data_IF_160139908170
#
_entry.id   IF_160139908170
#
_cell.length_a   1.000
_cell.length_b   1.000
_cell.length_c   1.000
_cell.angle_alpha   90.00
_cell.angle_beta   90.00
_cell.angle_gamma   90.00
#
_symmetry.space_group_name_H-M   'P 1'
#
loop_
_entity.id
_entity.type
_entity.pdbx_description
1 polymer ?
#
# COMPACT_ATOMS: atom_id res chain seq x y z
N UNK A 1 -27.52 72.34 28.19
CA UNK A 1 -27.75 70.83 27.67
C UNK A 1 -27.85 70.25 26.70
N UNK A 2 -26.92 70.19 26.16
CA UNK A 2 -26.94 69.45 24.77
C UNK A 2 -26.64 67.96 25.17
N UNK A 3 -27.74 67.14 24.47
CA UNK A 3 -27.66 65.48 24.55
C UNK A 3 -26.68 65.10 23.76
N UNK A 4 -26.03 64.51 23.68
CA UNK A 4 -25.08 63.77 22.64
C UNK A 4 -25.76 62.39 22.72
N UNK A 5 -26.52 61.40 21.16
CA UNK A 5 -26.36 60.19 20.79
C UNK A 5 -25.11 59.98 20.30
N UNK A 6 -25.00 58.76 20.64
CA UNK A 6 -23.91 57.70 20.55
C UNK A 6 -24.94 56.72 19.28
N UNK A 7 -24.66 56.86 18.39
CA UNK A 7 -25.25 55.54 17.31
C UNK A 7 -23.94 54.59 17.05
N UNK A 8 -24.23 53.42 17.81
CA UNK A 8 -23.08 52.19 17.85
C UNK A 8 -23.82 51.71 16.31
N UNK A 9 -22.05 51.32 15.56
CA UNK A 9 -22.00 50.44 14.51
C UNK A 9 -21.59 48.95 14.60
N UNK A 10 -22.95 48.26 14.79
CA UNK A 10 -23.07 46.89 14.64
C UNK A 10 -21.89 46.26 13.62
N UNK A 11 -20.66 46.37 13.28
CA UNK A 11 -20.05 45.33 12.03
C UNK A 11 -20.32 43.75 12.21
N UNK A 12 -21.67 43.95 11.21
CA UNK A 12 -22.04 42.50 10.84
C UNK A 12 -20.39 41.50 10.39
N UNK A 13 -19.68 40.77 11.09
CA UNK A 13 -18.44 39.73 10.58
C UNK A 13 -18.92 38.60 9.36
N UNK A 14 -18.70 38.40 8.64
CA UNK A 14 -19.09 37.51 7.39
C UNK A 14 -18.82 35.87 8.48
N UNK A 15 -19.94 35.56 8.45
CA UNK A 15 -19.35 33.96 8.62
C UNK A 15 -18.84 33.34 7.58
N UNK A 16 -17.48 33.06 7.43
CA UNK A 16 -16.73 31.89 6.38
C UNK A 16 -17.30 30.64 7.00
N UNK A 17 -17.99 30.46 5.48
CA UNK A 17 -18.56 29.60 5.40
C UNK A 17 -17.13 28.18 4.88
N UNK A 18 -16.87 27.32 5.91
CA UNK A 18 -15.72 26.47 5.86
C UNK A 18 -16.54 25.66 4.62
N UNK A 19 -15.76 25.45 3.64
CA UNK A 19 -15.81 24.49 2.48
C UNK A 19 -16.16 23.11 3.24
N UNK A 20 -17.14 22.47 3.39
CA UNK A 20 -17.43 21.08 3.85
C UNK A 20 -16.30 19.99 3.24
N UNK A 21 -15.24 19.78 3.85
CA UNK A 21 -14.72 18.33 3.51
C UNK A 21 -15.67 17.28 3.08
N UNK A 22 -15.46 17.04 1.76
CA UNK A 22 -16.19 15.91 1.01
C UNK A 22 -16.14 14.60 2.41
N UNK A 23 -17.33 14.18 2.64
CA UNK A 23 -17.30 13.06 3.82
C UNK A 23 -16.71 11.84 3.82
N UNK A 24 -15.70 11.39 4.63
CA UNK A 24 -14.89 10.64 4.18
C UNK A 24 -15.86 9.04 4.00
N UNK A 25 -16.30 8.04 3.39
CA UNK A 25 -17.07 7.46 3.05
C UNK A 25 -17.21 6.73 4.12
N UNK A 26 -18.59 5.40 5.09
CA UNK A 26 -17.98 4.72 6.35
C UNK A 26 -17.25 3.31 6.27
N UNK A 27 -16.66 3.60 5.00
CA UNK A 27 -15.85 1.93 4.96
C UNK A 27 -14.99 1.17 6.21
N UNK A 28 -15.20 0.02 6.76
CA UNK A 28 -14.62 -0.44 7.61
C UNK A 28 -13.73 -1.93 7.71
N UNK A 29 -13.62 -2.37 6.24
CA UNK A 29 -12.86 -3.09 5.93
C UNK A 29 -12.50 -2.87 4.87
N UNK A 30 -10.95 -2.99 4.59
CA UNK A 30 -9.90 -2.38 3.66
C UNK A 30 -9.03 -3.38 3.25
N UNK A 31 -9.34 -3.98 1.76
CA UNK A 31 -8.13 -5.06 1.00
C UNK A 31 -7.36 -4.50 0.16
N UNK A 32 -6.55 -4.49 0.33
CA UNK A 32 -5.30 -4.13 -0.77
C UNK A 32 -4.69 -5.56 -1.29
N UNK A 33 -4.72 -6.10 -2.48
CA UNK A 33 -4.09 -6.75 -3.60
C UNK A 33 -2.86 -5.69 -4.39
N UNK A 34 -1.01 -6.76 -3.70
CA UNK A 34 -0.59 -5.33 -4.28
C UNK A 34 0.28 -6.70 -5.21
N UNK A 35 0.37 -6.25 -6.48
CA UNK A 35 0.87 -6.72 -7.70
C UNK A 35 2.38 -6.09 -8.22
N UNK A 36 2.92 -6.69 -8.57
CA UNK A 36 4.86 -6.27 -9.15
C UNK A 36 4.83 -6.18 -10.75
N UNK A 37 5.72 -4.83 -10.69
CA UNK A 37 6.27 -3.97 -11.74
C UNK A 37 5.61 -4.17 -13.42
N UNK A 38 4.61 -3.49 -12.92
CA UNK A 38 3.66 -3.67 -14.21
C UNK A 38 3.41 -2.07 -14.61
N UNK A 39 3.66 -1.26 -16.25
CA UNK A 39 3.05 0.06 -16.23
C UNK A 39 2.01 0.20 -16.72
N UNK A 40 1.22 1.31 -16.09
CA UNK A 40 -0.34 1.49 -16.61
C UNK A 40 -0.67 1.51 -17.95
N UNK A 41 -0.04 1.99 -18.72
CA UNK A 41 0.33 1.92 -20.34
C UNK A 41 0.04 0.21 -20.84
N UNK A 42 0.19 -0.60 -19.73
CA UNK A 42 0.51 -1.91 -20.59
C UNK A 42 -0.73 -2.60 -19.91
N UNK A 43 -0.92 -2.08 -18.84
CA UNK A 43 -1.74 -2.81 -17.60
C UNK A 43 -3.18 -2.65 -18.18
N UNK A 44 -3.31 -1.14 -18.48
CA UNK A 44 -4.95 -0.46 -18.68
C UNK A 44 -5.16 -0.71 -19.94
N UNK A 45 -4.03 -0.96 -20.86
CA UNK A 45 -4.28 -0.71 -22.78
C UNK A 45 -5.14 -1.78 -23.29
N UNK A 46 -5.47 -1.29 -23.95
CA UNK A 46 -6.38 -1.98 -25.27
C UNK A 46 -6.03 -3.89 -25.23
N UNK A 47 -4.89 -3.51 -25.90
CA UNK A 47 -4.17 -5.22 -25.78
C UNK A 47 -3.85 -5.71 -24.36
N UNK A 48 -3.78 -5.41 -23.13
CA UNK A 48 -3.54 -6.28 -21.63
C UNK A 48 -3.99 -7.76 -22.05
N UNK A 49 -2.74 -8.32 -21.76
CA UNK A 49 -3.06 -9.23 -21.05
C UNK A 49 -3.69 -9.99 -20.05
N UNK A 50 -4.28 -9.15 -18.71
CA UNK A 50 -4.80 -9.34 -17.81
C UNK A 50 -6.36 -8.68 -18.37
N UNK A 51 -7.24 -8.96 -19.22
CA UNK A 51 -8.41 -8.12 -19.66
C UNK A 51 -9.85 -7.99 -18.15
N UNK A 52 -9.36 -9.01 -17.07
CA UNK A 52 -9.99 -9.15 -16.34
C UNK A 52 -9.83 -7.53 -15.35
N UNK A 53 -8.33 -7.41 -15.01
CA UNK A 53 -7.72 -6.43 -14.39
C UNK A 53 -8.31 -4.72 -14.96
N UNK A 54 -7.83 -4.97 -16.42
CA UNK A 54 -8.04 -3.60 -17.59
C UNK A 54 -9.54 -3.62 -18.14
N UNK A 55 -10.06 -3.91 -17.74
CA UNK A 55 -11.52 -3.73 -18.17
C UNK A 55 -12.66 -3.80 -17.41
N UNK A 56 -12.45 -5.42 -16.72
CA UNK A 56 -13.65 -6.03 -16.02
C UNK A 56 -13.98 -5.15 -14.49
N UNK A 57 -13.09 -5.14 -13.97
CA UNK A 57 -12.72 -4.71 -12.97
C UNK A 57 -12.77 -3.14 -12.49
N UNK A 58 -12.19 -2.25 -13.84
CA UNK A 58 -12.64 -0.70 -13.71
C UNK A 58 -14.39 -0.43 -14.27
N UNK A 59 -15.14 -1.54 -14.83
CA UNK A 59 -16.37 -1.16 -15.01
C UNK A 59 -17.06 -1.26 -14.09
N UNK A 60 -16.36 -2.22 -13.11
CA UNK A 60 -17.43 -1.94 -11.82
C UNK A 60 -17.15 -0.57 -10.31
N UNK A 61 -15.79 -0.61 -10.74
CA UNK A 61 -15.42 0.40 -9.88
C UNK A 61 -14.34 1.47 -10.27
N UNK A 62 -13.61 2.17 -9.66
CA UNK A 62 -13.11 2.91 -10.26
C UNK A 62 -11.50 2.62 -10.92
N UNK A 63 -11.03 3.22 -11.79
CA UNK A 63 -9.62 3.37 -12.42
C UNK A 63 -8.74 4.91 -12.40
N UNK A 64 -7.73 4.51 -11.56
CA UNK A 64 -6.76 5.92 -10.96
C UNK A 64 -6.22 5.59 -12.40
N UNK A 65 -5.94 6.21 -12.98
CA UNK A 65 -5.31 6.67 -14.46
C UNK A 65 -3.40 6.97 -13.97
N UNK A 66 -3.57 8.21 -12.93
CA UNK A 66 -2.22 9.01 -12.93
C UNK A 66 -1.69 7.86 -11.08
N UNK A 67 -2.01 6.93 -10.82
CA UNK A 67 -1.40 6.30 -9.40
C UNK A 67 0.07 5.81 -9.83
N UNK A 68 1.11 6.41 -8.81
CA UNK A 68 2.91 6.18 -9.09
C UNK A 68 3.03 5.29 -7.79
N UNK A 69 4.24 4.37 -7.86
CA UNK A 69 5.00 3.61 -7.16
C UNK A 69 6.08 4.96 -6.85
N UNK A 70 6.61 4.94 -5.52
CA UNK A 70 7.38 5.73 -4.59
C UNK A 70 8.81 5.23 -5.18
N UNK A 71 9.43 4.13 -5.45
CA UNK A 71 10.71 4.21 -6.25
C UNK A 71 10.51 2.75 -7.26
N UNK A 72 11.83 2.87 -7.22
CA UNK A 72 12.04 1.21 -8.23
C UNK A 72 13.19 0.19 -7.12
N UNK A 73 12.38 -0.33 -6.41
CA UNK A 73 12.62 -1.81 -5.80
C UNK A 73 12.03 -2.36 -5.47
N UNK A 74 10.97 -3.58 -5.20
CA UNK A 74 9.80 -3.35 -4.41
C UNK A 74 9.55 -3.15 -2.92
N UNK A 75 10.44 -3.14 -2.52
CA UNK A 75 10.52 -3.20 -0.58
C UNK A 75 10.14 -1.87 -0.72
N UNK A 76 10.55 -0.94 -0.80
CA UNK A 76 10.81 0.38 -0.85
C UNK A 76 9.52 1.21 -0.68
N UNK A 77 8.55 0.51 -1.96
CA UNK A 77 7.00 0.82 -1.91
C UNK A 77 6.25 0.30 -0.66
N UNK A 78 6.56 -1.23 -0.21
CA UNK A 78 6.12 -1.75 0.39
C UNK A 78 6.13 -0.93 1.80
N UNK A 79 7.38 -0.68 2.17
CA UNK A 79 7.75 0.05 3.41
C UNK A 79 6.94 1.47 3.28
N UNK A 80 6.97 2.29 2.25
CA UNK A 80 6.15 3.06 2.43
C UNK A 80 4.70 3.28 2.22
N UNK A 81 4.04 1.65 1.88
CA UNK A 81 2.78 1.57 2.18
C UNK A 81 2.39 1.75 3.62
N UNK A 82 3.00 1.06 4.33
CA UNK A 82 2.48 0.74 6.07
C UNK A 82 2.91 1.81 6.96
N UNK A 83 4.29 2.86 6.46
CA UNK A 83 5.00 3.44 7.69
C UNK A 83 4.86 4.67 6.77
N UNK A 84 4.62 5.23 5.64
CA UNK A 84 4.99 6.34 5.22
C UNK A 84 6.41 6.54 5.04
N UNK A 85 7.38 5.65 5.47
CA UNK A 85 9.37 5.60 5.27
C UNK A 85 9.59 5.91 3.55
N UNK A 86 10.66 7.32 3.53
CA UNK A 86 11.06 7.27 2.37
C UNK A 86 12.28 5.70 1.86
N UNK A 87 12.70 5.40 0.47
CA UNK A 87 13.81 4.67 0.26
C UNK A 87 14.89 4.64 0.58
N UNK A 88 15.10 4.24 1.39
CA UNK A 88 17.03 4.01 1.58
C UNK A 88 17.91 3.29 0.84
N UNK A 89 19.22 3.34 1.10
CA UNK A 89 20.25 2.46 0.45
C UNK A 89 20.10 0.93 0.70
N UNK A 90 19.34 0.60 1.50
CA UNK A 90 18.92 -0.80 1.93
C UNK A 90 17.63 -1.42 1.29
N UNK A 91 16.88 -0.47 1.37
CA UNK A 91 15.74 -0.72 0.60
C UNK A 91 15.28 -0.91 -0.97
N UNK A 92 16.38 -0.14 -1.28
CA UNK A 92 16.75 0.17 -3.23
C UNK A 92 16.87 -1.12 -3.51
N UNK A 93 17.74 -1.62 -2.91
CA UNK A 93 18.52 -3.20 -3.02
C UNK A 93 17.57 -4.41 -2.14
N UNK A 94 16.25 -4.05 -2.01
CA UNK A 94 15.39 -4.97 -1.81
C UNK A 94 15.94 -6.17 -0.66
N UNK A 95 16.38 -5.50 -0.36
CA UNK A 95 17.20 -5.94 1.70
C UNK A 95 17.84 -7.33 1.37
N UNK A 96 18.80 -7.53 0.40
CA UNK A 96 19.74 -8.97 0.28
C UNK A 96 19.89 -9.45 1.61
N UNK A 97 20.76 -8.82 2.82
CA UNK A 97 20.62 -9.26 4.19
C UNK A 97 19.63 -8.57 4.64
N UNK A 98 18.51 -9.36 6.01
CA UNK A 98 17.93 -8.52 6.60
C UNK A 98 18.65 -8.25 7.70
N UNK A 99 18.91 -6.54 7.21
CA UNK A 99 19.74 -5.90 7.94
C UNK A 99 18.63 -5.13 9.25
N UNK A 100 19.68 -5.02 10.53
CA UNK A 100 18.94 -4.36 11.27
C UNK A 100 19.05 -2.44 10.49
N UNK A 101 18.23 -1.71 10.73
CA UNK A 101 18.56 0.00 10.72
C UNK A 101 19.49 0.33 11.45
N UNK A 102 20.27 1.09 11.23
CA UNK A 102 21.60 1.92 11.90
C UNK A 102 20.99 3.00 11.68
N UNK A 103 20.24 3.89 12.68
CA UNK A 103 19.80 5.31 12.93
C UNK A 103 21.57 5.72 12.70
N UNK A 104 21.25 7.49 11.98
CA UNK A 104 22.85 8.05 11.80
C UNK A 104 22.14 9.27 13.65
N UNK A 105 20.66 9.25 13.86
CA UNK A 105 20.34 10.24 15.09
C UNK A 105 19.52 9.33 15.42
N UNK A 106 19.25 9.80 16.79
CA UNK A 106 18.05 9.49 18.01
C UNK A 106 16.70 9.41 17.62
N UNK A 107 16.37 10.74 16.86
CA UNK A 107 14.83 10.96 16.81
C UNK A 107 14.74 11.14 14.99
N UNK A 108 13.42 10.79 14.78
CA UNK A 108 12.96 10.71 13.81
C UNK A 108 13.00 12.73 13.29
N UNK A 109 13.18 12.51 11.66
CA UNK A 109 13.13 13.79 11.68
C UNK A 109 11.81 15.02 11.57
N UNK A 110 11.77 15.84 11.06
CA UNK A 110 10.73 16.89 11.25
C UNK A 110 9.47 16.02 10.40
N UNK A 111 9.95 15.75 9.08
CA UNK A 111 8.56 14.68 8.42
C UNK A 111 8.23 13.04 8.87
N UNK A 112 8.87 12.55 10.19
CA UNK A 112 8.36 11.01 10.71
C UNK A 112 9.37 10.55 9.80
N UNK A 113 10.70 10.83 9.14
CA UNK A 113 11.32 9.80 8.88
C UNK A 113 12.90 9.44 9.23
N UNK A 114 12.81 7.83 9.66
CA UNK A 114 14.16 7.69 10.55
C UNK A 114 15.26 7.76 9.28
N UNK A 115 16.72 8.99 9.64
CA UNK A 115 17.62 9.18 8.87
C UNK A 115 18.57 7.92 9.52
N UNK A 116 18.71 6.87 8.38
CA UNK A 116 19.54 5.84 8.15
C UNK A 116 19.78 5.04 7.20
N UNK A 117 20.34 3.84 7.58
CA UNK A 117 20.51 2.38 6.41
C UNK A 117 20.08 1.51 7.27
N UNK A 118 19.26 0.46 6.67
CA UNK A 118 19.02 -0.73 6.72
C UNK A 118 17.76 -1.17 6.09
N UNK A 119 16.87 -2.17 6.92
CA UNK A 119 15.95 -2.81 6.26
C UNK A 119 14.46 -3.13 7.56
N UNK A 120 15.68 -3.19 8.47
CA UNK A 120 14.47 -3.60 9.71
C UNK A 120 14.17 -2.36 10.81
N UNK A 121 13.34 -1.97 10.41
CA UNK A 121 13.09 -0.31 10.81
C UNK A 121 12.87 -0.49 12.48
N UNK A 122 13.49 0.97 13.56
CA UNK A 122 13.41 0.22 14.96
C UNK A 122 12.21 0.25 15.74
N UNK A 123 11.84 -0.38 16.41
CA UNK A 123 10.07 0.43 17.12
C UNK A 123 9.37 1.51 17.53
N UNK A 124 10.13 2.76 17.17
CA UNK A 124 10.48 3.73 17.25
C UNK A 124 9.59 4.48 15.81
N UNK A 125 9.49 3.72 14.89
CA UNK A 125 9.13 3.79 13.49
C UNK A 125 7.80 3.18 13.52
N UNK A 126 6.86 3.91 13.92
CA UNK A 126 5.06 3.08 13.95
C UNK A 126 4.78 3.26 12.58
N UNK A 127 3.92 1.44 12.29
CA UNK A 127 3.37 1.20 10.86
C UNK A 127 1.86 1.32 11.32
N UNK A 128 0.99 1.24 10.53
CA UNK A 128 -0.53 1.39 10.02
C UNK A 128 -0.87 0.45 10.59
N UNK A 129 -0.53 -1.04 11.26
CA UNK A 129 -0.86 -2.27 11.68
C UNK A 129 -0.49 -1.56 13.73
N UNK A 130 0.59 -0.99 14.05
CA UNK A 130 0.48 -0.47 15.45
C UNK A 130 -0.32 0.75 15.53
N UNK A 131 -1.04 1.35 14.43
CA UNK A 131 -2.02 2.45 14.52
C UNK A 131 -3.51 1.34 14.40
N UNK A 132 -3.51 0.74 14.12
CA UNK A 132 -4.73 0.04 13.78
C UNK A 132 -4.65 -0.88 15.40
N UNK A 133 -4.07 -1.18 15.75
CA UNK A 133 -4.41 -1.84 17.09
C UNK A 133 -4.29 -1.23 18.08
N UNK A 134 -3.76 -0.05 18.47
CA UNK A 134 -3.90 0.84 18.99
C UNK A 134 -6.01 1.59 19.14
N UNK A 135 -6.34 1.63 17.98
CA UNK A 135 -7.25 2.08 17.98
C UNK A 135 -8.40 0.86 17.65
N UNK A 136 -7.76 -0.43 18.33
CA UNK A 136 -8.84 -1.57 18.65
C UNK A 136 -9.39 -2.17 17.34
N UNK A 137 -8.78 -1.88 16.45
CA UNK A 137 -9.02 -2.19 14.79
C UNK A 137 -8.02 -3.84 14.57
N UNK A 138 -8.44 -4.19 13.32
CA UNK A 138 -7.73 -5.92 13.45
C UNK A 138 -7.58 -5.75 11.77
N UNK A 139 -6.12 -6.66 11.71
CA UNK A 139 -5.51 -6.48 10.52
C UNK A 139 -4.87 -7.87 10.18
N UNK A 140 -4.69 -8.14 8.99
CA UNK A 140 -3.72 -8.89 8.47
C UNK A 140 -2.86 -9.08 7.11
N UNK A 141 -1.85 -9.63 7.22
CA UNK A 141 -1.09 -10.00 5.95
C UNK A 141 -1.17 -11.17 5.73
N UNK A 142 -1.73 -11.39 4.22
CA UNK A 142 -2.02 -12.90 3.62
C UNK A 142 -1.19 -13.07 2.23
N UNK A 143 0.09 -13.75 2.61
CA UNK A 143 1.51 -14.08 1.65
C UNK A 143 1.06 -15.31 1.00
N UNK A 144 1.00 -14.79 -0.29
CA UNK A 144 0.75 -17.09 -1.17
C UNK A 144 2.30 -17.19 -0.91
N UNK A 145 2.05 -18.80 -0.88
CA UNK A 145 3.15 -19.66 -1.12
C UNK A 145 4.18 -19.35 0.74
N UNK A 146 4.06 -18.62 1.54
CA UNK A 146 5.01 -18.32 2.61
C UNK A 146 5.22 -19.32 3.80
N UNK A 147 5.96 -20.18 3.88
CA UNK A 147 6.46 -21.14 4.56
C UNK A 147 5.78 -22.83 3.79
N UNK A 148 6.18 -22.82 2.55
CA UNK A 148 6.28 -23.90 1.51
C UNK A 148 7.80 -25.03 1.86
N UNK A 149 8.34 -23.90 2.08
CA UNK A 149 10.08 -24.39 2.26
C UNK A 149 10.53 -23.72 3.43
N UNK A 150 10.60 -24.76 4.85
CA UNK A 150 11.00 -24.09 5.68
C UNK A 150 12.07 -24.01 5.82
N UNK A 151 12.82 -24.18 5.44
CA UNK A 151 14.19 -23.85 5.13
C UNK A 151 14.74 -22.67 4.52
N UNK A 152 13.69 -21.79 3.88
CA UNK A 152 13.97 -20.39 3.53
C UNK A 152 13.15 -19.55 4.39
N UNK A 153 11.71 -20.28 5.10
CA UNK A 153 11.24 -19.04 5.97
C UNK A 153 10.39 -19.81 6.98
N UNK A 154 9.87 -19.28 7.72
CA UNK A 154 8.24 -19.74 8.35
C UNK A 154 7.16 -19.71 8.07
N UNK A 155 6.40 -21.17 8.64
CA UNK A 155 4.66 -20.97 7.81
C UNK A 155 4.11 -19.26 8.53
N UNK A 156 5.01 -18.75 9.70
CA UNK A 156 3.88 -17.43 9.91
C UNK A 156 5.30 -16.47 10.20
N UNK A 157 4.74 -15.43 9.93
CA UNK A 157 5.79 -14.36 9.78
C UNK A 157 7.09 -14.42 9.38
N UNK A 158 7.15 -15.13 8.31
CA UNK A 158 8.01 -15.41 7.39
C UNK A 158 9.46 -14.84 6.81
N UNK A 159 10.53 -14.76 7.80
CA UNK A 159 11.98 -13.71 7.35
C UNK A 159 12.86 -14.30 7.50
N UNK A 160 13.85 -13.63 7.12
CA UNK A 160 15.34 -14.56 7.70
C UNK A 160 15.42 -13.45 8.67
N UNK A 161 16.54 -14.66 9.78
CA UNK A 161 17.40 -14.55 10.97
C UNK A 161 17.93 -12.80 11.14
N UNK A 162 17.72 -11.78 11.50
CA UNK A 162 18.19 -10.52 11.24
C UNK A 162 19.66 -10.63 10.96
N UNK A 163 20.27 -10.16 10.30
CA UNK A 163 21.56 -9.89 10.01
C UNK A 163 22.21 -10.92 9.17
N UNK A 164 20.86 -11.92 8.29
CA UNK A 164 21.39 -13.18 7.83
C UNK A 164 20.81 -12.75 6.19
N UNK A 165 21.19 -13.28 5.03
CA UNK A 165 20.73 -13.21 3.84
C UNK A 165 19.96 -13.92 3.57
N UNK A 166 18.77 -13.04 3.08
CA UNK A 166 17.45 -13.59 2.57
C UNK A 166 17.42 -14.55 1.64
N UNK A 167 16.86 -15.75 1.79
CA UNK A 167 16.94 -16.29 0.48
C UNK A 167 15.23 -16.57 -0.42
N UNK A 168 14.97 -15.72 -0.01
CA UNK A 168 13.23 -15.53 -0.41
C UNK A 168 13.09 -14.75 -1.83
N UNK A 169 14.39 -14.23 -2.01
CA UNK A 169 14.13 -12.89 -3.01
C UNK A 169 14.13 -13.54 -4.84
N UNK A 170 14.90 -15.03 -4.55
CA UNK A 170 14.38 -15.60 -5.78
C UNK A 170 13.50 -16.57 -5.57
N UNK A 171 12.31 -16.80 -6.58
CA UNK A 171 11.39 -18.28 -6.66
C UNK A 171 12.38 -19.14 -6.52
N UNK A 172 12.12 -20.73 -6.05
CA UNK A 172 11.96 -21.83 -5.97
C UNK A 172 10.89 -22.80 -6.70
N UNK A 173 10.85 -23.39 -7.74
CA UNK A 173 10.12 -24.70 -7.86
C UNK A 173 8.78 -24.91 -6.55
N UNK A 174 9.79 -25.33 -5.83
CA UNK A 174 8.84 -25.41 -4.16
C UNK A 174 8.51 -24.74 -3.39
N UNK A 175 8.76 -23.42 -3.85
CA UNK A 175 8.59 -22.08 -3.10
C UNK A 175 8.84 -20.87 -3.65
N UNK A 176 8.40 -19.85 -4.03
CA UNK A 176 7.76 -18.42 -4.78
C UNK A 176 7.34 -17.59 -3.95
N UNK A 177 7.46 -17.67 -2.50
CA UNK A 177 7.07 -16.61 -1.46
C UNK A 177 8.62 -15.40 -1.64
N UNK A 178 8.46 -14.35 -1.54
CA UNK A 178 9.00 -13.10 -1.06
C UNK A 178 8.92 -12.07 0.11
N UNK A 179 9.92 -12.19 0.73
CA UNK A 179 9.95 -11.58 1.98
C UNK A 179 9.89 -9.96 2.00
N UNK A 180 10.59 -9.78 0.99
CA UNK A 180 10.84 -8.18 0.67
C UNK A 180 9.39 -7.75 -0.33
N UNK A 181 8.26 -8.71 -0.43
CA UNK A 181 6.80 -8.33 -0.49
C UNK A 181 5.99 -7.94 0.44
N UNK A 182 6.33 -8.50 1.63
CA UNK A 182 5.98 -8.63 2.77
C UNK A 182 6.13 -7.49 3.87
N UNK A 183 5.81 -6.08 3.91
CA UNK A 183 6.26 -5.05 4.37
C UNK A 183 6.20 -5.18 5.96
N UNK A 184 5.21 -5.87 6.67
CA UNK A 184 5.03 -6.29 7.91
C UNK A 184 5.94 -6.50 9.15
N UNK A 185 7.01 -8.02 8.34
CA UNK A 185 8.57 -8.53 8.59
C UNK A 185 9.85 -7.29 9.24
N UNK A 186 9.40 -5.95 8.43
CA UNK A 186 10.09 -5.26 8.62
C UNK A 186 10.55 -3.95 9.39
N UNK A 187 9.91 -4.13 10.86
CA UNK A 187 9.58 -3.30 12.13
C UNK A 187 10.21 -4.66 12.88
N UNK A 188 10.69 -4.00 13.62
CA UNK A 188 10.93 -4.49 15.03
C UNK A 188 9.38 -4.58 16.35
N UNK A 189 8.49 -3.52 15.53
CA UNK A 189 7.26 -3.79 16.70
C UNK A 189 6.73 -4.27 16.54
N UNK A 190 6.91 -5.41 15.27
CA UNK A 190 6.12 -6.82 14.65
C UNK A 190 6.94 -7.94 15.57
N UNK A 191 8.03 -7.93 14.47
CA UNK A 191 8.48 -9.13 14.34
C UNK A 191 9.58 -9.16 15.88
N UNK A 192 9.43 -8.63 16.69
CA UNK A 192 10.19 -8.81 18.09
C UNK A 192 8.97 -9.58 19.36
N UNK A 193 7.62 -9.44 19.04
CA UNK A 193 6.51 -9.90 19.18
C UNK A 193 6.37 -11.06 18.58
N UNK A 194 6.66 -12.47 18.56
CA UNK A 194 6.63 -13.57 17.72
C UNK A 194 5.07 -13.88 17.74
N UNK A 195 4.45 -14.11 18.50
CA UNK A 195 3.19 -13.95 18.83
C UNK A 195 2.33 -13.26 17.96
N UNK A 196 2.79 -12.02 18.35
CA UNK A 196 1.84 -11.01 17.29
C UNK A 196 2.19 -10.89 15.81
N UNK A 197 3.16 -11.52 15.36
CA UNK A 197 3.81 -11.54 13.77
C UNK A 197 2.66 -12.81 13.10
N UNK A 198 3.56 -13.81 14.38
CA UNK A 198 2.51 -15.46 14.38
C UNK A 198 0.71 -15.28 13.78
N UNK A 199 0.72 -14.96 14.25
CA UNK A 199 -1.09 -14.50 14.16
C UNK A 199 -1.55 -13.44 13.23
N UNK A 200 -0.65 -12.65 12.44
CA UNK A 200 -1.36 -11.55 11.66
C UNK A 200 -0.46 -11.54 10.47
N UNK A 201 0.97 -12.35 10.07
CA UNK A 201 1.32 -12.36 8.63
C UNK A 201 1.09 -14.13 8.56
N UNK A 202 0.29 -14.42 7.77
CA UNK A 202 -0.10 -15.57 7.68
C UNK A 202 0.15 -15.83 6.11
N UNK A 203 0.04 -17.33 5.59
CA UNK A 203 0.03 -17.64 4.61
C UNK A 203 -1.01 -17.53 3.62
N UNK A 204 -1.76 -17.56 2.46
CA UNK A 204 -2.78 -16.78 1.95
C UNK A 204 -3.94 -17.85 2.30
N UNK A 205 -3.57 -19.09 2.41
CA UNK A 205 -4.30 -20.19 2.68
C UNK A 205 -5.61 -19.89 3.03
N UNK A 206 -4.94 -18.88 4.67
CA UNK A 206 -6.32 -18.86 5.58
C UNK A 206 -7.36 -17.71 5.09
N UNK A 207 -7.03 -16.92 4.23
CA UNK A 207 -8.09 -15.68 3.74
C UNK A 207 -9.44 -16.08 3.84
N UNK A 208 -9.27 -17.15 2.76
CA UNK A 208 -10.81 -17.83 2.86
C UNK A 208 -11.83 -18.37 3.86
N UNK A 209 -11.52 -18.87 4.93
CA UNK A 209 -11.53 -19.18 6.18
C UNK A 209 -12.16 -16.99 6.73
N UNK A 210 -11.09 -16.65 7.22
CA UNK A 210 -11.65 -15.40 7.63
C UNK A 210 -12.41 -14.29 6.85
N UNK A 211 -12.46 -14.20 5.89
CA UNK A 211 -13.90 -13.91 4.60
C UNK A 211 -15.31 -14.53 5.07
N UNK A 212 -15.47 -15.15 5.89
CA UNK A 212 -16.87 -16.35 6.01
C UNK A 212 -17.82 -15.34 7.02
N UNK A 213 -16.78 -14.36 7.91
CA UNK A 213 -18.59 -13.56 8.37
C UNK A 213 -17.54 -12.15 8.61
N UNK A 214 -18.51 -11.09 8.65
CA UNK A 214 -18.04 -9.88 9.60
C UNK A 214 -16.86 -9.56 10.49
N UNK A 215 -17.19 -10.64 11.80
CA UNK A 215 -16.63 -10.31 12.71
C UNK A 215 -15.07 -11.32 12.43
N UNK A 216 -15.01 -12.70 11.61
CA UNK A 216 -13.49 -12.99 11.62
C UNK A 216 -12.88 -12.21 10.39
N UNK A 217 -13.28 -11.38 9.42
CA UNK A 217 -12.24 -10.53 8.40
C UNK A 217 -11.94 -9.54 9.24
N UNK A 218 -10.85 -9.56 8.93
CA UNK A 218 -9.58 -8.28 9.79
C UNK A 218 -10.36 -6.55 8.98
N UNK A 219 -9.97 -5.38 9.45
CA UNK A 219 -10.31 -4.24 9.26
C UNK A 219 -9.57 -3.98 8.02
N UNK A 220 -8.06 -4.54 8.02
CA UNK A 220 -7.30 -4.54 7.12
C UNK A 220 -6.58 -5.55 6.32
N UNK A 221 -6.82 -5.84 5.02
CA UNK A 221 -6.57 -6.31 4.80
C UNK A 221 -5.15 -6.56 3.40
N UNK A 222 -4.31 -7.22 3.48
CA UNK A 222 -2.63 -7.15 3.17
C UNK A 222 -2.63 -8.54 2.21
N UNK A 223 -3.02 -7.96 0.62
CA UNK A 223 -3.05 -9.42 -0.13
C UNK A 223 -0.85 -9.39 -1.06
N UNK A 224 -0.72 -10.00 -0.51
CA UNK A 224 0.92 -10.46 -1.76
C UNK A 224 0.45 -11.82 -2.22
N UNK A 225 0.62 -11.87 -4.15
CA UNK A 225 0.96 -13.10 -4.60
C UNK A 225 2.20 -13.49 -4.76
N UNK A 226 2.63 -14.54 -4.78
CA UNK A 226 3.52 -15.35 -4.94
C UNK A 226 4.32 -14.59 -6.28
N UNK A 227 6.08 -14.95 -6.33
CA UNK A 227 6.55 -14.49 -7.07
C UNK A 227 6.51 -14.88 -8.98
N UNK A 228 5.26 -15.66 -9.24
CA UNK A 228 4.71 -16.42 -10.35
C UNK A 228 3.75 -15.65 -10.77
N UNK A 229 2.96 -15.21 -9.84
CA UNK A 229 1.38 -14.69 -9.60
C UNK A 229 1.23 -12.82 -9.74
N UNK A 230 2.74 -12.45 -9.11
CA UNK A 230 2.39 -10.86 -8.86
C UNK A 230 2.44 -10.31 -10.13
N UNK A 231 2.99 -10.53 -11.18
CA UNK A 231 2.92 -9.61 -12.57
C UNK A 231 4.62 -9.64 -13.13
N UNK A 232 5.53 -10.24 -11.96
CA UNK A 232 6.76 -9.21 -12.38
C UNK A 232 7.53 -9.96 -13.70
N UNK A 233 7.70 -11.65 -13.34
CA UNK A 233 8.09 -12.39 -14.34
C UNK A 233 7.34 -12.73 -15.22
N UNK A 234 8.20 -12.55 -16.86
CA UNK A 234 7.37 -13.28 -17.77
C UNK A 234 6.60 -14.50 -17.61
N UNK A 235 7.21 -15.51 -17.04
CA UNK A 235 7.67 -17.17 -17.24
C UNK A 235 7.65 -17.65 -15.97
N UNK A 236 6.91 -18.07 -14.98
CA UNK A 236 7.32 -18.97 -13.74
C UNK A 236 8.37 -19.61 -13.80
N UNK A 237 8.90 -19.50 -12.30
CA UNK A 237 9.98 -20.76 -12.28
C UNK A 237 9.82 -21.92 -12.85
N UNK A 238 8.49 -22.46 -13.03
CA UNK A 238 8.32 -23.66 -12.85
C UNK A 238 7.31 -23.90 -14.31
N UNK A 239 8.18 -23.18 -15.59
CA UNK A 239 7.46 -22.68 -16.89
C UNK A 239 6.38 -22.26 -16.79
N UNK A 240 5.67 -22.16 -16.20
CA UNK A 240 4.12 -21.56 -15.81
C UNK A 240 3.62 -20.58 -16.32
N UNK A 241 2.99 -20.01 -16.88
CA UNK A 241 2.51 -18.65 -16.94
C UNK A 241 2.72 -17.57 -15.64
N UNK A 242 3.44 -16.52 -16.19
CA UNK A 242 3.93 -15.28 -15.51
C UNK A 242 3.18 -13.99 -15.87
N UNK A 243 4.24 -12.94 -15.55
CA UNK A 243 3.05 -11.17 -15.84
C UNK A 243 1.62 -11.24 -15.46
N UNK A 244 1.21 -10.43 -16.42
CA UNK A 244 -0.42 -9.93 -16.57
C UNK A 244 -0.90 -11.12 -16.66
N UNK A 245 -0.58 -12.32 -17.29
CA UNK A 245 -1.51 -13.43 -17.62
C UNK A 245 -1.55 -14.27 -16.31
N UNK A 246 -0.96 -14.26 -15.62
CA UNK A 246 -0.66 -14.74 -14.45
C UNK A 246 -1.70 -13.58 -12.98
N UNK A 247 -1.46 -12.64 -13.52
CA UNK A 247 -2.00 -11.99 -12.92
C UNK A 247 -3.68 -11.92 -12.91
N UNK A 248 -4.10 -12.01 -14.18
CA UNK A 248 -5.88 -12.14 -15.03
C UNK A 248 -6.44 -13.26 -13.88
N UNK A 249 -5.49 -14.32 -13.59
CA UNK A 249 -5.79 -15.86 -13.34
C UNK A 249 -5.76 -15.24 -11.92
N UNK A 250 -4.86 -14.86 -10.92
CA UNK A 250 -4.44 -14.95 -9.65
C UNK A 250 -6.11 -13.52 -9.36
N UNK A 251 -6.53 -12.92 -9.76
CA UNK A 251 -7.65 -11.68 -9.62
C UNK A 251 -8.94 -12.30 -9.78
N UNK A 252 -9.24 -12.90 -10.48
CA UNK A 252 -9.82 -14.14 -11.57
C UNK A 252 -10.76 -14.86 -10.24
N UNK A 253 -9.73 -15.46 -9.45
CA UNK A 253 -9.73 -16.35 -8.27
C UNK A 253 -10.50 -15.88 -6.90
N UNK A 254 -9.18 -14.40 -6.61
CA UNK A 254 -9.21 -14.18 -5.26
C UNK A 254 -10.23 -13.03 -5.36
N UNK A 255 -10.75 -12.15 -5.90
CA UNK A 255 -11.25 -10.84 -6.53
C UNK A 255 -12.76 -11.74 -6.37
N UNK A 256 -13.83 -12.02 -6.56
CA UNK A 256 -14.84 -12.98 -5.99
C UNK A 256 -14.75 -13.36 -4.76
N UNK A 257 -14.56 -13.91 -4.47
CA UNK A 257 -14.11 -14.52 -2.55
C UNK A 257 -14.36 -12.96 -2.10
N UNK A 258 -13.50 -12.18 -1.99
CA UNK A 258 -13.35 -11.22 -1.79
C UNK A 258 -14.49 -10.55 -1.59
N UNK A 259 -15.01 -10.32 -2.99
CA UNK A 259 -16.01 -9.30 -2.96
C UNK A 259 -17.31 -9.64 -2.98
N UNK A 260 -17.36 -11.05 -2.59
CA UNK A 260 -18.54 -12.17 -2.10
C UNK A 260 -18.70 -11.53 -0.62
N UNK A 261 -17.40 -11.26 0.27
CA UNK A 261 -17.49 -11.65 1.82
C UNK A 261 -18.09 -10.84 2.29
N UNK A 262 -19.21 -11.18 3.52
CA UNK A 262 -20.19 -10.04 3.93
C UNK A 262 -19.47 -8.94 4.72
N UNK A 263 -18.20 -9.35 4.73
CA UNK A 263 -17.65 -7.78 5.16
C UNK A 263 -17.26 -6.34 4.58
N UNK A 264 -16.88 -7.50 3.41
CA UNK A 264 -17.00 -6.71 1.56
C UNK A 264 -18.36 -5.87 1.50
N UNK A 265 -19.43 -6.91 1.47
CA UNK A 265 -20.86 -6.14 0.99
C UNK A 265 -21.16 -4.92 2.17
N UNK A 266 -20.86 -5.05 3.13
CA UNK A 266 -21.45 -4.26 4.30
C UNK A 266 -20.85 -3.16 4.01
N UNK A 267 -19.51 -2.72 4.01
CA UNK A 267 -18.24 -1.05 4.07
C UNK A 267 -17.27 -1.62 3.79
N UNK A 268 -16.60 -2.18 2.49
CA UNK A 268 -15.57 -3.15 1.76
C UNK A 268 -14.94 -1.72 1.10
N UNK A 269 -13.55 -1.51 1.07
CA UNK A 269 -12.99 -1.38 -0.20
C UNK A 269 -11.96 -2.20 -0.41
N UNK A 270 -11.74 -2.92 -2.26
CA UNK A 270 -10.74 -3.13 -2.75
C UNK A 270 -10.03 -2.37 -3.55
N UNK A 271 -8.88 -2.82 -2.94
CA UNK A 271 -7.45 -1.95 -4.07
C UNK A 271 -6.74 -2.80 -4.70
N UNK A 272 -6.98 -2.74 -5.83
CA UNK A 272 -5.39 -3.53 -6.79
C UNK A 272 -4.26 -2.69 -7.49
N UNK A 273 -3.37 -2.49 -7.07
CA UNK A 273 -2.44 -1.58 -7.58
C UNK A 273 -1.51 -2.72 -7.80
N UNK A 274 0.19 -1.91 -8.31
CA UNK A 274 1.33 -2.28 -8.52
C UNK A 274 2.14 -1.57 -7.39
N UNK A 275 3.36 -1.97 -7.12
CA UNK A 275 3.87 -1.67 -5.98
C UNK A 275 5.32 -0.44 -6.73
N UNK A 276 5.32 -0.44 -8.53
CA UNK A 276 6.13 0.13 -9.41
C UNK A 276 6.02 -0.39 -10.61
N UNK A 277 6.56 0.19 -11.61
CA UNK A 277 6.67 0.32 -12.93
C UNK A 277 7.65 -0.82 -13.19
N UNK A 278 7.78 -1.20 -14.71
CA UNK A 278 8.68 -1.77 -14.79
C UNK A 278 9.71 -0.88 -15.29
N UNK A 279 10.07 0.14 -15.27
CA UNK A 279 11.18 0.63 -15.33
C UNK A 279 10.99 1.73 -16.88
N UNK A 280 10.48 0.70 -17.61
CA UNK A 280 9.92 1.44 -19.32
C UNK A 280 9.54 2.44 -19.49
N UNK A 281 9.74 3.34 -20.77
CA UNK A 281 8.92 3.74 -21.48
C UNK A 281 9.01 5.16 -20.48
N UNK A 282 8.55 6.28 -21.28
CA UNK A 282 8.08 7.45 -20.21
C UNK A 282 7.80 7.63 -19.38
N UNK A 283 6.97 6.98 -18.50
CA UNK A 283 6.73 7.00 -17.79
C UNK A 283 7.16 6.29 -16.50
N UNK A 284 8.32 5.65 -16.90
CA UNK A 284 8.58 4.12 -15.94
C UNK A 284 9.11 4.83 -14.54
N UNK A 285 10.10 6.14 -14.45
CA UNK A 285 10.69 6.76 -13.50
C UNK A 285 9.97 7.90 -13.10
N UNK A 286 8.71 8.12 -13.57
CA UNK A 286 7.49 8.55 -13.55
C UNK A 286 7.56 9.28 -11.53
N UNK A 287 7.17 10.51 -10.88
CA UNK A 287 6.60 10.92 -9.47
C UNK A 287 5.68 11.57 -9.83
N UNK A 288 5.04 11.74 -8.85
CA UNK A 288 3.96 12.48 -8.58
C UNK A 288 4.21 13.36 -7.40
N UNK A 289 3.37 14.22 -6.54
CA UNK A 289 2.47 14.81 -5.07
C UNK A 289 3.75 15.23 -4.74
N UNK A 290 5.12 15.41 -4.92
CA UNK A 290 5.80 15.82 -4.29
C UNK A 290 6.91 14.78 -3.12
N UNK A 291 7.03 13.90 -3.72
CA UNK A 291 7.84 12.69 -3.45
C UNK A 291 9.08 13.07 -3.08
N UNK A 292 9.95 13.22 -1.72
CA UNK A 292 11.29 13.78 -1.59
C UNK A 292 12.00 12.12 -1.10
N UNK A 293 13.07 12.76 -1.88
CA UNK A 293 14.49 11.59 -1.73
C UNK A 293 14.75 12.00 0.47
N UNK A 294 14.84 10.64 1.27
CA UNK A 294 15.05 10.79 2.09
C UNK A 294 16.67 11.42 2.49
N UNK A 295 17.00 12.35 3.70
CA UNK A 295 17.86 13.37 3.93
C UNK A 295 19.65 12.77 3.82
N UNK A 296 19.27 11.55 4.20
CA UNK A 296 20.37 10.28 4.12
C UNK A 296 20.70 9.48 2.84
N UNK A 297 19.47 9.65 1.48
CA UNK A 297 19.94 8.88 0.33
C UNK A 297 21.02 9.35 -0.22
N UNK A 298 21.57 8.40 -0.88
CA UNK A 298 22.94 8.94 -1.91
C UNK A 298 22.41 8.54 -3.30
N UNK A 299 20.95 8.08 -3.97
CA UNK A 299 20.30 8.23 -4.88
C UNK A 299 18.71 8.86 -4.95
N UNK A 300 18.27 8.94 -6.08
CA UNK A 300 16.81 9.81 -6.08
C UNK A 300 15.73 8.28 -5.59
N UNK A 301 14.65 8.85 -5.38
CA UNK A 301 14.07 7.70 -4.76
C UNK A 301 13.60 6.57 -5.28
N UNK A 302 13.31 6.95 -6.89
CA UNK A 302 13.44 6.04 -7.69
C UNK A 302 15.04 5.35 -8.44
N UNK A 303 15.46 4.17 -8.52
CA UNK A 303 16.71 4.24 -8.64
C UNK A 303 17.12 4.77 -10.42
N UNK A 304 16.34 4.55 -11.28
CA UNK A 304 16.11 5.54 -12.54
C UNK A 304 16.06 6.89 -13.13
N UNK A 305 15.09 7.03 -11.97
CA UNK A 305 14.38 8.19 -11.96
C UNK A 305 14.09 9.29 -10.42
N UNK A 306 12.97 10.19 -10.52
CA UNK A 306 12.15 10.81 -9.21
C UNK A 306 11.30 9.63 -8.34
N UNK A 307 10.74 8.66 -9.33
CA UNK A 307 10.12 7.65 -8.60
C UNK A 307 10.15 6.23 -8.95
N UNK A 308 9.01 5.57 -9.01
CA UNK A 308 8.16 4.28 -9.31
C UNK A 308 7.69 4.18 -10.12
N UNK A 309 7.43 5.64 -11.28
CA UNK A 309 6.70 5.20 -12.48
C UNK A 309 5.21 4.99 -12.45
N UNK A 310 4.83 5.15 -13.16
CA UNK A 310 3.30 5.23 -13.32
C UNK A 310 2.31 3.79 -13.48
N UNK A 311 1.64 3.46 -12.75
CA UNK A 311 0.98 2.11 -12.77
C UNK A 311 -0.01 1.94 -12.49
N UNK A 312 -1.18 2.52 -12.31
CA UNK A 312 -2.48 2.81 -11.91
C UNK A 312 -2.73 1.97 -11.24
N UNK A 313 -4.44 2.25 -10.45
CA UNK A 313 -4.81 1.12 -9.72
C UNK A 313 -6.50 0.99 -10.10
N UNK A 314 -7.21 -0.19 -9.37
CA UNK A 314 -8.45 0.02 -9.62
C UNK A 314 -8.64 -0.40 -7.95
N UNK A 315 -10.35 0.24 -8.07
CA UNK A 315 -10.65 0.49 -6.21
C UNK A 315 -12.36 -0.22 -6.39
N UNK A 316 -12.61 -0.95 -6.24
CA UNK A 316 -13.82 -1.65 -5.76
C UNK A 316 -14.76 -1.33 -4.82
N UNK A 317 -15.89 -0.67 -4.44
CA UNK A 317 -16.36 -0.68 -2.93
C UNK A 317 -18.49 -0.21 -3.44
N UNK A 318 -19.31 -0.79 -2.65
CA UNK A 318 -19.97 -0.06 -2.56
C UNK A 318 -20.34 1.60 -3.01
N UNK A 319 -18.90 1.99 -2.29
CA UNK A 319 -19.03 3.72 -2.61
C UNK A 319 -18.27 3.99 -3.45
N UNK A 320 -18.32 3.55 -4.17
CA UNK A 320 -17.48 4.14 -6.01
C UNK A 320 -18.20 4.08 -6.75
N UNK A 321 -18.48 4.82 -7.54
CA UNK A 321 -19.27 5.01 -9.03
C UNK A 321 -18.95 3.81 -10.02
N UNK A 322 -19.63 3.09 -10.34
CA UNK A 322 -18.79 2.08 -11.29
C UNK A 322 -18.36 2.90 -12.70
N UNK A 323 -16.94 2.75 -13.22
CA UNK A 323 -17.36 3.23 -14.34
C UNK A 323 -16.23 4.49 -14.08
N UNK A 324 -16.11 4.89 -13.02
CA UNK A 324 -15.10 6.14 -12.38
C UNK A 324 -13.79 6.00 -13.08
N UNK A 325 -13.49 6.81 -13.38
CA UNK A 325 -11.77 7.50 -14.10
C UNK A 325 -11.43 8.75 -13.47
N UNK A 326 -10.56 8.55 -12.80
CA UNK A 326 -9.64 9.48 -11.67
C UNK A 326 -8.64 10.20 -12.32
N UNK A 327 -8.02 11.12 -12.57
CA UNK A 327 -7.17 11.61 -13.39
C UNK A 327 -6.20 12.45 -12.41
N UNK A 328 -6.68 12.39 -11.34
CA UNK A 328 -5.99 12.98 -9.79
C UNK A 328 -4.69 12.35 -9.48
N UNK A 329 -3.41 12.77 -9.14
CA UNK A 329 -2.39 12.46 -9.31
C UNK A 329 -2.47 11.51 -7.44
N UNK A 330 -1.98 10.08 -7.54
CA UNK A 330 -1.96 9.83 -6.27
C UNK A 330 -0.48 8.87 -6.10
N UNK A 331 -0.04 8.11 -5.03
CA UNK A 331 1.21 7.63 -4.82
C UNK A 331 0.65 6.59 -3.50
N UNK A 332 1.60 5.74 -3.13
CA UNK A 332 1.66 5.03 -1.91
C UNK A 332 1.42 5.68 -0.71
N UNK A 333 2.02 7.22 -0.49
CA UNK A 333 2.20 7.73 0.59
C UNK A 333 0.45 8.02 0.83
N UNK A 334 -0.03 8.43 -0.39
CA UNK A 334 -1.82 8.63 -0.81
C UNK A 334 -2.88 7.86 -0.35
N UNK A 335 -2.51 6.71 -0.86
CA UNK A 335 -3.01 5.18 -0.36
C UNK A 335 -2.91 5.03 1.22
N UNK A 336 -1.67 5.26 1.83
CA UNK A 336 -1.20 5.30 3.42
C UNK A 336 -2.03 5.88 4.24
N UNK A 337 -2.32 7.26 3.53
CA UNK A 337 -2.90 8.45 3.87
C UNK A 337 -4.73 8.08 3.80
N UNK A 338 -4.60 7.83 2.72
CA UNK A 338 -6.61 7.39 2.76
C UNK A 338 -7.02 6.37 3.63
N UNK A 339 -6.11 5.11 3.68
CA UNK A 339 -6.15 4.36 4.76
C UNK A 339 -6.81 4.79 6.09
N UNK A 340 -5.43 5.61 6.37
CA UNK A 340 -5.67 6.42 7.60
C UNK A 340 -6.67 7.68 8.17
N UNK A 341 -7.11 8.07 7.11
CA UNK A 341 -8.15 8.79 7.08
C UNK A 341 -9.72 7.77 6.83
N UNK A 342 -10.16 7.06 6.27
CA UNK A 342 -10.93 5.58 6.36
C UNK A 342 -11.17 5.82 8.15
N UNK A 343 -9.91 5.01 8.62
CA UNK A 343 -9.62 4.70 10.15
C UNK A 343 -10.06 5.50 11.18
N UNK A 344 -10.09 7.07 10.93
CA UNK A 344 -9.75 8.02 11.19
C UNK A 344 -8.17 8.42 12.69
N UNK A 345 -6.95 7.63 11.89
CA UNK A 345 -5.64 7.71 12.04
C UNK A 345 -5.06 9.19 12.02
N UNK A 346 -4.27 8.92 12.88
CA UNK A 346 -2.84 9.83 12.43
C UNK A 346 -2.21 9.41 10.85
N UNK A 347 -1.73 10.72 10.37
CA UNK A 347 -0.43 10.35 8.84
C UNK A 347 0.59 10.16 9.87
N UNK A 348 1.32 9.01 9.29
CA UNK A 348 2.54 8.72 9.17
C UNK A 348 3.38 8.96 8.08
N UNK A 349 4.67 9.63 8.65
CA UNK A 349 5.77 10.13 7.46
C UNK A 349 5.32 10.41 6.87
N UNK A 350 5.90 10.13 5.60
CA UNK A 350 5.40 11.50 4.19
C UNK A 350 4.00 11.12 4.26
N UNK A 351 2.70 10.33 4.42
CA UNK A 351 1.38 10.60 4.44
C UNK A 351 1.18 11.54 5.12
N UNK A 352 1.51 12.57 5.73
CA UNK A 352 1.59 13.42 6.57
C UNK A 352 1.97 14.82 6.01
N UNK A 353 2.02 14.05 4.81
CA UNK A 353 2.80 15.65 4.54
C UNK A 353 1.51 16.98 3.67
N UNK A 354 1.66 17.89 4.14
CA UNK A 354 0.31 18.78 3.87
C UNK A 354 -0.61 18.84 3.03
N UNK A 355 0.16 18.77 1.47
CA UNK A 355 -0.09 18.88 0.48
C UNK A 355 -0.34 17.87 -0.43
N UNK A 356 -0.31 17.08 0.16
CA UNK A 356 -0.57 14.89 -0.12
C UNK A 356 -2.30 15.00 -0.16
N UNK A 357 -2.80 14.47 -1.19
CA UNK A 357 -4.13 14.37 -1.34
C UNK A 357 -4.32 12.78 -0.75
N UNK A 358 -5.38 12.70 -0.19
CA UNK A 358 -5.99 11.09 0.18
C UNK A 358 -7.07 11.06 -1.14
N UNK A 359 -7.43 9.83 -1.52
CA UNK A 359 -8.65 9.56 -2.28
C UNK A 359 -9.77 10.85 -1.75
N UNK A 360 -10.26 11.56 -2.65
CA UNK A 360 -11.43 12.15 -2.51
C UNK A 360 -12.72 11.57 -3.44
N UNK A 361 -13.68 13.04 -3.91
CA UNK A 361 -14.55 12.84 -4.35
C UNK A 361 -14.80 12.71 -5.69
N UNK A 362 -13.36 12.56 -6.48
CA UNK A 362 -13.02 11.91 -7.85
C UNK A 362 -13.05 10.38 -7.83
N UNK A 363 -12.89 9.88 -6.55
CA UNK A 363 -13.25 8.13 -6.20
C UNK A 363 -14.47 7.84 -5.67
N UNK A 364 -14.77 8.64 -4.36
CA UNK A 364 -15.99 7.81 -3.61
C UNK A 364 -17.15 9.24 -3.94
N UNK A 365 -18.20 8.25 -4.23
CA UNK A 365 -19.68 9.02 -3.82
C UNK A 365 -19.85 9.29 -2.54
N UNK A 366 -20.35 10.41 -2.81
CA UNK A 366 -20.73 11.51 -1.33
C UNK A 366 -22.21 10.22 -1.21
N UNK A 367 -22.30 10.12 0.07
CA UNK A 367 -24.06 9.29 0.71
C UNK A 367 -25.06 10.38 -0.09
#
# INVERSE_FOLDING_TARGET
MRRAVLLGVAALLPLGASAAGAAVPPIRHVFIVMLENQNAAVTFGERSPSPYLARTLPAQGALLTHYYGIGHSSLDNYIALVSGQAPNEQTQLDCPVFSDFRLQRADLDAHGQALGVGCVYPRMVRTLPDQLEAAGLTWRGYMEDMGKDPRRESATCGHAVVGREDRTLIATAADKYAAKHNPFVYFHSIIDDQARCDSHVVNLDALPGDLRSVRTTPNYVFITPNLCNDGHDPECIDGGPGGLQAVDAFLRKWVPLITAAPAFKQDGLLIVTFDESDGSGPDGSAACCGERPLASARRPAGVLGPGGGRIGAVLLSRFVKPGTVSTDPYNHYSLLRTVEDLFGLEHLGYAAEPNLKAFGADVFTAE
#
